data_IF_794805458611
#
_entry.id   IF_794805458611
#
_cell.length_a   1.000
_cell.length_b   1.000
_cell.length_c   1.000
_cell.angle_alpha   90.00
_cell.angle_beta   90.00
_cell.angle_gamma   90.00
#
_symmetry.space_group_name_H-M   'P 1'
#
loop_
_entity.id
_entity.type
_entity.pdbx_description
1 polymer ?
#
# COMPACT_ATOMS: atom_id res chain seq x y z
N UNK A 1 -8.92 3.86 3.87
CA UNK A 1 -7.56 3.27 3.01
C UNK A 1 -6.82 4.39 3.03
N UNK A 2 -5.63 4.28 3.65
CA UNK A 2 -4.76 5.20 3.63
C UNK A 2 -3.36 5.21 3.08
N UNK A 3 -3.16 6.19 1.98
CA UNK A 3 -1.98 5.80 1.27
C UNK A 3 -0.66 7.31 2.10
N UNK A 4 0.58 6.63 2.26
CA UNK A 4 1.12 7.37 2.40
C UNK A 4 2.04 7.25 1.53
N UNK A 5 1.70 8.82 0.96
CA UNK A 5 2.36 9.57 -0.35
C UNK A 5 3.01 10.48 0.62
N UNK A 6 4.41 9.97 0.78
CA UNK A 6 5.34 11.06 1.44
C UNK A 6 5.67 12.36 0.45
N UNK A 7 4.78 13.69 0.72
CA UNK A 7 5.18 14.87 -0.17
C UNK A 7 6.66 14.85 -0.33
N UNK A 8 7.31 15.07 -1.35
CA UNK A 8 8.43 15.34 -2.36
C UNK A 8 8.94 14.09 -3.14
N UNK A 9 8.18 13.05 -3.00
CA UNK A 9 8.59 11.74 -3.50
C UNK A 9 8.33 11.66 -5.15
N UNK A 10 9.02 12.39 -6.19
CA UNK A 10 8.66 12.35 -7.85
C UNK A 10 9.55 10.89 -7.62
N UNK A 11 7.52 10.07 -7.75
CA UNK A 11 8.04 8.17 -8.19
C UNK A 11 7.99 7.35 -6.85
N UNK A 12 6.49 6.99 -6.73
CA UNK A 12 6.44 5.93 -5.60
C UNK A 12 7.26 5.01 -6.34
N UNK A 13 7.92 4.11 -5.17
CA UNK A 13 9.07 3.00 -4.91
C UNK A 13 8.59 2.20 -5.94
N UNK A 14 8.81 2.25 -7.53
CA UNK A 14 8.42 1.13 -8.62
C UNK A 14 8.30 -0.58 -7.86
N UNK A 15 7.31 -1.32 -7.05
CA UNK A 15 7.29 -2.49 -6.79
C UNK A 15 7.72 -3.12 -7.64
N UNK A 16 8.08 -4.18 -8.16
CA UNK A 16 8.76 -4.91 -8.60
C UNK A 16 8.30 -6.65 -7.87
N UNK A 17 7.49 -7.67 -8.87
CA UNK A 17 7.21 -8.96 -8.62
C UNK A 17 8.42 -9.89 -9.35
N UNK A 18 9.15 -10.59 -8.92
CA UNK A 18 10.67 -11.54 -9.36
C UNK A 18 10.89 -10.36 -10.40
N UNK A 19 11.20 -9.26 -10.27
CA UNK A 19 12.51 -8.24 -10.86
C UNK A 19 11.77 -7.40 -11.96
N UNK A 20 10.51 -7.82 -11.85
CA UNK A 20 9.49 -6.66 -13.01
C UNK A 20 8.70 -5.64 -12.50
N UNK A 21 8.34 -4.63 -12.92
CA UNK A 21 7.97 -4.17 -12.66
C UNK A 21 6.28 -3.69 -12.73
N UNK A 22 5.59 -3.93 -11.36
CA UNK A 22 4.20 -4.17 -11.79
C UNK A 22 3.38 -3.27 -12.11
N UNK A 23 2.81 -3.35 -14.08
CA UNK A 23 1.78 -2.20 -14.11
C UNK A 23 1.14 -1.51 -14.08
N UNK A 24 -0.12 -2.89 -12.99
CA UNK A 24 -1.26 -2.54 -13.17
C UNK A 24 -1.46 -3.55 -11.21
N UNK A 25 -1.89 -2.85 -10.62
CA UNK A 25 -2.70 -3.57 -9.17
C UNK A 25 -4.45 -3.24 -8.79
N UNK A 26 -4.79 -4.30 -8.26
CA UNK A 26 -6.52 -4.45 -7.55
C UNK A 26 -6.52 -3.04 -6.61
N UNK A 27 -7.55 -2.42 -6.48
CA UNK A 27 -7.84 -1.67 -5.10
C UNK A 27 -9.11 -2.53 -4.20
N UNK A 28 -9.12 -2.54 -3.18
CA UNK A 28 -10.21 -3.17 -2.37
C UNK A 28 -11.63 -1.86 -2.50
N UNK A 29 -11.41 -1.07 -3.67
CA UNK A 29 -12.74 -0.51 -3.81
C UNK A 29 -13.55 -1.51 -5.23
N UNK A 30 -14.76 -1.87 -4.64
CA UNK A 30 -15.81 -2.01 -6.05
C UNK A 30 -16.15 -0.84 -6.53
N UNK A 31 -16.34 -1.21 -7.80
CA UNK A 31 -16.87 -0.21 -8.68
C UNK A 31 -17.88 -0.53 -9.10
N UNK A 32 -18.69 -1.94 -9.68
CA UNK A 32 -20.05 -2.20 -9.52
C UNK A 32 -19.87 -3.87 -9.56
N UNK A 33 -20.87 -4.69 -9.59
CA UNK A 33 -20.73 -6.03 -9.44
C UNK A 33 -19.76 -6.82 -10.56
N UNK A 34 -19.56 -5.94 -11.38
CA UNK A 34 -18.84 -6.84 -12.51
C UNK A 34 -17.63 -6.36 -12.24
N UNK A 35 -17.54 -5.28 -12.28
CA UNK A 35 -15.81 -3.90 -12.13
C UNK A 35 -15.27 -3.70 -10.50
N UNK A 36 -14.07 -3.78 -10.79
CA UNK A 36 -13.28 -2.99 -9.72
C UNK A 36 -12.32 -2.49 -9.77
N UNK A 37 -11.81 -1.15 -8.66
CA UNK A 37 -11.37 -0.23 -9.75
C UNK A 37 -9.58 -0.84 -9.82
N UNK A 38 -8.68 -0.63 -10.43
CA UNK A 38 -7.42 -0.53 -10.59
C UNK A 38 -6.57 0.71 -10.65
N UNK A 39 -5.43 0.55 -10.09
CA UNK A 39 -4.18 1.40 -10.02
C UNK A 39 -3.09 0.92 -11.15
N UNK A 40 -2.57 1.56 -12.25
CA UNK A 40 -1.89 1.65 -12.67
C UNK A 40 -0.62 2.22 -12.48
N UNK A 41 0.38 1.68 -11.98
CA UNK A 41 1.39 1.86 -11.19
C UNK A 41 2.67 2.40 -12.40
N UNK A 42 2.79 2.61 -13.77
CA UNK A 42 3.30 2.80 -14.27
C UNK A 42 3.09 4.44 -14.38
N UNK A 43 1.92 4.84 -14.52
CA UNK A 43 1.62 6.40 -14.70
C UNK A 43 0.92 6.98 -13.31
N UNK A 44 0.24 6.30 -12.52
CA UNK A 44 -0.54 6.45 -11.30
C UNK A 44 -1.94 6.60 -12.06
N UNK A 45 -2.31 6.37 -13.49
CA UNK A 45 -3.50 6.31 -13.55
C UNK A 45 -4.61 5.20 -12.94
N UNK A 46 -5.81 5.69 -12.30
CA UNK A 46 -7.14 5.09 -11.65
C UNK A 46 -7.87 4.73 -12.92
N UNK A 47 -8.20 3.37 -13.08
CA UNK A 47 -9.56 3.34 -13.69
C UNK A 47 -10.21 2.02 -13.47
N UNK A 48 -11.82 1.60 -13.88
CA UNK A 48 -12.10 0.38 -13.29
C UNK A 48 -11.61 -0.80 -14.35
N UNK A 49 -11.78 -1.50 -13.86
CA UNK A 49 -11.80 -3.23 -14.87
C UNK A 49 -12.39 -4.53 -14.38
N UNK A 50 -12.77 -5.18 -15.39
CA UNK A 50 -13.52 -6.43 -15.01
C UNK A 50 -12.84 -7.29 -13.57
N UNK A 51 -13.46 -7.79 -12.52
CA UNK A 51 -13.18 -8.78 -11.97
C UNK A 51 -12.58 -9.99 -12.52
N UNK A 52 -13.06 -10.64 -13.38
CA UNK A 52 -12.31 -11.94 -13.96
C UNK A 52 -10.99 -11.47 -14.43
N UNK A 53 -10.64 -10.82 -14.47
CA UNK A 53 -9.06 -10.39 -15.25
C UNK A 53 -7.61 -10.32 -14.07
N UNK A 54 -6.73 -10.62 -15.19
CA UNK A 54 -6.10 -11.20 -14.01
C UNK A 54 -4.72 -9.60 -13.57
N UNK A 55 -5.42 -9.06 -12.87
CA UNK A 55 -4.33 -8.17 -12.29
C UNK A 55 -3.81 -8.11 -10.85
N UNK A 56 -2.67 -7.79 -10.41
CA UNK A 56 -1.85 -8.11 -9.20
C UNK A 56 -2.91 -7.33 -7.88
N UNK A 57 -2.61 -8.25 -6.85
CA UNK A 57 -3.16 -8.12 -5.39
C UNK A 57 -1.67 -7.34 -4.99
N UNK A 58 -2.26 -6.55 -3.94
CA UNK A 58 -1.07 -5.72 -2.41
C UNK A 58 -1.63 -5.77 -1.85
N UNK A 59 -1.11 -6.13 -0.26
CA UNK A 59 -1.52 -6.77 1.04
C UNK A 59 -0.98 -5.41 1.35
N UNK A 60 -1.57 -4.78 1.81
CA UNK A 60 -1.24 -3.50 2.83
C UNK A 60 -1.20 -3.33 4.12
N UNK A 61 0.07 -3.83 4.94
CA UNK A 61 0.15 -3.74 6.20
C UNK A 61 0.09 -1.99 6.91
N UNK A 62 -0.83 -2.13 7.76
CA UNK A 62 -0.54 -0.48 8.21
C UNK A 62 0.30 -0.89 9.72
N UNK A 63 1.16 -0.52 10.15
CA UNK A 63 1.88 -0.76 11.05
C UNK A 63 1.94 0.48 12.24
N UNK A 64 1.80 -0.05 13.56
CA UNK A 64 1.67 0.87 14.83
C UNK A 64 2.63 1.60 14.93
N UNK A 65 3.36 2.65 14.57
CA UNK A 65 4.61 3.32 15.78
C UNK A 65 4.22 3.93 17.09
N UNK A 66 4.58 2.68 17.87
CA UNK A 66 4.33 3.28 19.19
C UNK A 66 5.27 4.56 19.44
N UNK A 67 4.29 5.76 19.79
CA UNK A 67 5.64 6.30 20.54
C UNK A 67 6.23 6.11 21.41
N UNK A 68 7.94 6.47 21.46
CA UNK A 68 8.36 5.85 22.55
C UNK A 68 8.89 6.34 23.94
N UNK A 69 7.83 6.84 24.02
CA UNK A 69 7.97 7.83 25.58
C UNK A 69 7.63 6.75 26.59
N UNK A 70 7.39 5.26 26.36
CA UNK A 70 7.24 4.04 27.48
C UNK A 70 8.38 3.26 27.44
N UNK A 71 9.14 3.28 26.46
CA UNK A 71 10.51 2.58 26.58
C UNK A 71 11.74 2.75 27.40
N UNK A 72 11.13 4.39 28.33
CA UNK A 72 12.53 5.04 28.98
C UNK A 72 12.68 4.60 30.70
N UNK A 73 11.22 3.86 30.77
CA UNK A 73 10.84 3.53 32.16
C UNK A 73 11.19 2.30 32.78
N UNK A 74 12.12 1.44 32.26
CA UNK A 74 12.56 0.13 33.01
C UNK A 74 14.15 0.25 33.49
N UNK A 75 14.35 1.70 33.81
CA UNK A 75 16.12 2.08 34.03
C UNK A 75 16.05 2.98 35.41
N UNK A 76 15.16 2.17 36.56
CA UNK A 76 15.19 2.42 38.11
C UNK A 76 14.53 2.20 38.88
N UNK A 77 15.24 0.91 39.27
CA UNK A 77 14.97 0.06 40.51
C UNK A 77 15.61 -1.56 40.57
N UNK A 78 16.75 -1.20 40.93
CA UNK A 78 17.37 -2.39 41.78
C UNK A 78 16.59 -1.96 43.44
N UNK A 79 15.92 -3.04 43.59
CA UNK A 79 15.66 -3.28 45.40
C UNK A 79 16.71 -4.16 45.70
#
# INVERSE_FOLDING_TARGET
MFFLSKKGCRQLRLLCANGQQIPEGWSSTEYNSNNAWKLNMNNGNRNNNNKNNNNYVRPVLAYLMKNSIEAKGYAAGTF
#
